data_IF_808557126758
#
_entry.id   IF_808557126758
#
_cell.length_a   1.000
_cell.length_b   1.000
_cell.length_c   1.000
_cell.angle_alpha   90.00
_cell.angle_beta   90.00
_cell.angle_gamma   90.00
#
_symmetry.space_group_name_H-M   'P 1'
#
loop_
_entity.id
_entity.type
_entity.pdbx_description
1 polymer ?
#
# COMPACT_ATOMS: atom_id res chain seq x y z
N UNK A 1 27.77 19.28 16.38
CA UNK A 1 27.41 17.59 16.90
C UNK A 1 25.63 17.64 16.91
N UNK A 2 24.64 17.38 16.44
CA UNK A 2 23.33 17.42 16.83
C UNK A 2 23.22 15.96 16.86
N UNK A 3 23.07 15.51 18.47
CA UNK A 3 22.84 14.36 18.96
C UNK A 3 21.32 13.82 18.10
N UNK A 4 21.49 12.62 17.40
CA UNK A 4 20.49 12.19 16.60
C UNK A 4 19.49 11.40 18.41
N UNK A 5 17.71 11.62 17.99
CA UNK A 5 17.30 11.43 19.11
C UNK A 5 16.89 10.07 18.83
N UNK A 6 17.35 9.06 20.43
CA UNK A 6 17.57 7.86 20.05
C UNK A 6 15.80 6.93 20.38
N UNK A 7 14.93 8.09 20.10
CA UNK A 7 13.46 7.70 20.33
C UNK A 7 12.99 8.05 18.45
N UNK A 8 12.91 8.35 18.12
CA UNK A 8 12.26 8.79 17.05
C UNK A 8 11.13 8.22 15.94
N UNK A 9 9.98 8.11 17.17
CA UNK A 9 8.88 7.01 16.67
C UNK A 9 8.43 7.80 15.00
N UNK A 10 8.27 6.71 14.50
CA UNK A 10 7.58 7.42 12.82
C UNK A 10 6.99 8.19 12.58
N UNK A 11 7.10 9.25 11.50
CA UNK A 11 6.60 10.23 11.60
C UNK A 11 5.02 9.91 11.21
N UNK A 12 3.88 11.05 11.78
CA UNK A 12 2.66 10.73 11.51
C UNK A 12 2.14 9.98 9.52
N UNK A 13 2.98 10.79 8.89
CA UNK A 13 2.78 10.46 7.80
C UNK A 13 2.87 8.88 7.55
N UNK A 14 4.04 8.46 8.09
CA UNK A 14 4.60 6.57 7.73
C UNK A 14 3.60 6.27 8.59
N UNK A 15 2.87 6.46 9.65
CA UNK A 15 1.93 5.58 10.71
C UNK A 15 0.88 5.76 9.56
N UNK A 16 0.61 6.51 9.21
CA UNK A 16 -1.02 6.67 8.48
C UNK A 16 -0.69 5.98 7.18
N UNK A 17 0.37 5.84 6.26
CA UNK A 17 0.71 5.09 5.43
C UNK A 17 0.73 3.18 5.84
N UNK A 18 1.01 3.16 6.92
CA UNK A 18 0.77 1.86 7.62
C UNK A 18 -0.43 1.07 7.63
N UNK A 19 -1.40 2.50 8.00
CA UNK A 19 -3.17 2.06 8.33
C UNK A 19 -3.34 1.81 6.93
N UNK A 20 -3.18 2.83 5.81
CA UNK A 20 -3.63 2.68 4.84
C UNK A 20 -3.07 1.03 3.90
N UNK A 21 -2.16 0.76 4.34
CA UNK A 21 -1.22 -0.74 3.56
C UNK A 21 -2.41 -1.85 4.49
N UNK A 22 -2.21 -1.64 5.47
CA UNK A 22 -3.27 -2.78 6.07
C UNK A 22 -4.91 -2.18 5.62
N UNK A 23 -5.68 -1.26 5.41
CA UNK A 23 -6.34 -0.93 4.64
C UNK A 23 -6.82 -1.90 3.73
N UNK A 24 -5.77 -1.53 2.71
CA UNK A 24 -5.59 -2.45 1.36
C UNK A 24 -5.33 -3.76 1.73
N UNK A 25 -4.52 -4.41 2.48
CA UNK A 25 -4.47 -6.11 2.42
C UNK A 25 -5.68 -6.53 2.99
N UNK A 26 -6.96 -6.23 3.80
CA UNK A 26 -8.24 -6.37 3.98
C UNK A 26 -9.30 -6.33 3.08
N UNK A 27 -9.04 -5.41 2.43
CA UNK A 27 -9.93 -5.06 1.17
C UNK A 27 -9.55 -6.04 0.04
N UNK A 28 -8.12 -5.89 -0.63
CA UNK A 28 -7.91 -6.85 -1.45
C UNK A 28 -7.90 -8.72 -0.81
N UNK A 29 -7.96 -8.79 0.38
CA UNK A 29 -8.60 -10.33 0.88
C UNK A 29 -9.47 -10.42 0.86
N UNK A 30 -10.36 -9.72 0.99
CA UNK A 30 -11.81 -9.66 0.73
C UNK A 30 -12.47 -9.77 -0.84
N UNK A 31 -12.36 -9.16 -1.60
CA UNK A 31 -11.85 -8.75 -3.26
C UNK A 31 -12.41 -10.24 -3.50
N UNK A 32 -10.33 -11.00 -2.80
CA UNK A 32 -9.86 -12.40 -3.51
C UNK A 32 -10.99 -13.36 -2.84
N UNK A 33 -11.37 -13.20 -1.75
CA UNK A 33 -12.12 -14.31 -1.24
C UNK A 33 -13.87 -13.76 -2.29
N UNK A 34 -14.09 -13.11 -2.22
CA UNK A 34 -15.52 -12.63 -3.25
C UNK A 34 -15.18 -12.87 -4.30
N UNK A 35 -14.12 -12.65 -4.98
CA UNK A 35 -13.55 -13.15 -6.84
C UNK A 35 -14.21 -14.73 -6.87
N UNK A 36 -13.79 -15.66 -5.56
CA UNK A 36 -13.66 -17.37 -5.81
C UNK A 36 -14.93 -17.10 -5.92
N UNK A 37 -16.18 -16.75 -4.94
CA UNK A 37 -17.32 -17.60 -4.99
C UNK A 37 -18.23 -17.06 -6.24
N UNK A 38 -17.41 -16.00 -6.78
CA UNK A 38 -18.56 -15.68 -8.01
C UNK A 38 -18.02 -15.68 -9.19
N UNK A 39 -16.47 -16.16 -8.99
CA UNK A 39 -16.43 -17.21 -10.42
C UNK A 39 -16.84 -18.65 -10.64
N UNK A 40 -17.47 -19.06 -9.13
CA UNK A 40 -17.85 -20.54 -9.03
C UNK A 40 -17.46 -21.29 -7.77
N UNK A 41 -16.06 -20.53 -7.52
CA UNK A 41 -15.38 -21.73 -7.08
C UNK A 41 -14.35 -22.42 -7.98
N UNK A 42 -13.87 -23.79 -7.19
CA UNK A 42 -12.74 -24.59 -7.76
C UNK A 42 -11.46 -23.52 -7.86
N UNK A 43 -11.09 -24.63 -8.60
CA UNK A 43 -9.03 -23.68 -9.27
C UNK A 43 -9.53 -22.52 -9.87
N UNK A 44 -10.44 -22.60 -11.29
CA UNK A 44 -10.84 -21.12 -12.02
C UNK A 44 -11.15 -19.93 -11.14
N UNK A 45 -11.60 -20.08 -10.03
CA UNK A 45 -12.45 -19.08 -9.14
C UNK A 45 -10.79 -18.47 -8.29
N UNK A 46 -10.00 -19.40 -7.79
CA UNK A 46 -8.80 -19.42 -7.08
C UNK A 46 -7.56 -18.54 -8.07
N UNK A 47 -7.33 -19.27 -9.52
CA UNK A 47 -6.78 -18.48 -10.70
C UNK A 47 -7.47 -17.12 -10.74
N UNK A 48 -8.45 -16.61 -10.81
CA UNK A 48 -9.19 -15.44 -10.93
C UNK A 48 -8.83 -14.65 -9.59
N UNK A 49 -8.97 -14.96 -8.81
CA UNK A 49 -8.80 -13.97 -7.53
C UNK A 49 -7.21 -13.94 -7.17
N UNK A 50 -6.31 -14.78 -7.97
CA UNK A 50 -4.80 -14.69 -7.70
C UNK A 50 -4.19 -12.97 -7.66
N UNK A 51 -4.36 -12.14 -8.57
CA UNK A 51 -4.23 -11.15 -8.94
C UNK A 51 -4.50 -10.12 -7.22
N UNK A 52 -5.60 -10.52 -7.04
CA UNK A 52 -6.15 -9.83 -5.69
C UNK A 52 -5.31 -10.35 -3.98
N UNK A 53 -4.68 -11.45 -3.73
CA UNK A 53 -4.29 -12.44 -3.39
C UNK A 53 -2.41 -11.81 -3.24
N UNK A 54 -1.90 -11.00 -4.87
CA UNK A 54 -0.51 -11.01 -4.82
C UNK A 54 -0.49 -9.50 -4.19
N UNK A 55 -1.70 -8.29 -4.19
CA UNK A 55 -1.90 -7.32 -4.04
C UNK A 55 -1.86 -7.23 -2.72
N UNK A 56 -2.64 -8.42 -2.09
CA UNK A 56 -2.75 -8.66 -0.17
C UNK A 56 -1.35 -8.82 0.36
N UNK A 57 -0.47 -9.70 -0.42
CA UNK A 57 0.50 -9.80 -0.21
C UNK A 57 1.80 -8.78 0.01
N UNK A 58 2.07 -8.25 -0.97
CA UNK A 58 2.49 -7.17 -1.22
C UNK A 58 2.39 -5.84 -0.22
N UNK A 59 0.58 -5.73 0.04
CA UNK A 59 0.74 -4.42 0.69
C UNK A 59 0.77 -5.33 2.60
N UNK A 60 0.71 -6.96 3.09
CA UNK A 60 0.88 -6.83 4.05
C UNK A 60 2.33 -6.59 4.11
N UNK A 61 2.90 -7.07 3.25
CA UNK A 61 4.52 -6.82 3.42
C UNK A 61 4.81 -5.36 3.42
N UNK A 62 4.65 -4.76 2.75
CA UNK A 62 5.10 -2.87 3.04
C UNK A 62 4.31 -2.66 4.04
N UNK A 63 3.40 -2.89 4.93
CA UNK A 63 2.57 -2.70 5.73
C UNK A 63 3.55 -2.77 7.33
N UNK A 64 3.84 -4.07 7.29
CA UNK A 64 5.32 -4.71 8.14
C UNK A 64 6.02 -3.78 7.94
N UNK A 65 6.82 -3.63 6.66
CA UNK A 65 8.29 -2.96 6.70
C UNK A 65 8.32 -1.99 6.31
N UNK A 66 7.38 -1.37 6.45
CA UNK A 66 6.79 0.83 6.21
C UNK A 66 7.99 1.24 7.23
N UNK A 67 7.82 0.36 8.65
CA UNK A 67 8.56 1.34 9.62
C UNK A 67 10.28 0.84 9.59
N UNK A 68 10.91 0.38 8.94
CA UNK A 68 11.60 0.27 8.45
C UNK A 68 12.36 1.02 7.77
N UNK A 69 13.18 1.70 7.89
CA UNK A 69 13.95 3.21 6.90
C UNK A 69 14.56 2.33 5.90
N UNK A 70 14.38 1.78 5.14
CA UNK A 70 14.31 1.00 3.90
C UNK A 70 14.10 1.69 2.73
N UNK A 71 14.89 2.16 1.96
CA UNK A 71 14.70 2.96 0.48
C UNK A 71 13.57 2.47 -0.44
N UNK A 72 13.74 0.57 -0.46
CA UNK A 72 13.44 -0.06 -1.54
C UNK A 72 11.67 0.08 -0.90
N UNK A 73 11.72 0.04 0.61
CA UNK A 73 9.58 -0.16 0.61
C UNK A 73 9.71 1.24 0.33
N UNK A 74 10.05 2.84 0.47
CA UNK A 74 9.25 3.93 0.05
C UNK A 74 9.07 3.39 -1.17
N UNK A 75 10.13 2.94 -2.67
CA UNK A 75 9.91 2.88 -4.00
C UNK A 75 8.81 2.19 -4.00
N UNK A 76 8.73 1.50 -3.53
CA UNK A 76 7.67 0.15 -3.71
C UNK A 76 6.23 0.35 -3.28
N UNK A 77 6.16 1.35 -2.09
CA UNK A 77 5.10 1.93 -1.93
C UNK A 77 4.70 2.77 -2.85
N UNK A 78 5.32 3.62 -3.47
CA UNK A 78 4.89 4.98 -4.91
C UNK A 78 4.39 3.99 -5.69
N UNK A 79 5.20 3.29 -5.83
CA UNK A 79 5.06 2.32 -7.35
C UNK A 79 3.42 1.51 -7.01
N UNK A 80 3.00 0.97 -5.61
CA UNK A 80 1.58 0.17 -5.48
C UNK A 80 0.77 0.96 -5.71
N UNK A 81 0.82 2.72 -4.97
CA UNK A 81 -0.07 3.58 -4.75
C UNK A 81 0.09 4.29 -6.71
N UNK A 82 1.08 4.53 -7.63
CA UNK A 82 0.61 4.44 -8.65
C UNK A 82 -0.04 3.80 -9.52
N UNK A 83 0.14 2.80 -9.46
CA UNK A 83 -0.62 0.91 -10.07
C UNK A 83 -1.97 1.63 -9.46
N UNK A 84 -2.40 1.53 -8.35
CA UNK A 84 -3.99 1.32 -7.92
C UNK A 84 -4.61 2.51 -8.29
N UNK A 85 -3.82 3.67 -8.34
CA UNK A 85 -4.75 4.76 -9.16
C UNK A 85 -4.88 4.55 -10.50
N UNK A 86 -3.67 4.02 -11.35
CA UNK A 86 -4.42 3.61 -12.97
C UNK A 86 -5.77 2.53 -13.11
N UNK A 87 -5.73 1.80 -12.16
CA UNK A 87 -6.81 0.63 -12.09
C UNK A 87 -8.06 1.35 -11.49
N UNK A 88 -8.25 2.13 -10.32
CA UNK A 88 -9.33 2.65 -9.85
C UNK A 88 -9.78 3.57 -10.85
N UNK A 89 -8.73 4.51 -11.64
CA UNK A 89 -9.15 5.03 -12.58
C UNK A 89 -9.99 4.42 -13.74
N UNK A 90 -9.65 3.33 -14.15
CA UNK A 90 -9.99 2.50 -15.09
C UNK A 90 -11.70 1.85 -14.54
N UNK A 91 -11.93 1.75 -13.31
CA UNK A 91 -12.88 1.56 -12.71
C UNK A 91 -13.78 2.83 -12.49
N UNK A 92 -13.06 4.22 -12.25
CA UNK A 92 -14.08 5.56 -12.05
C UNK A 92 -14.80 5.46 -13.79
N UNK A 93 -13.75 4.96 -14.70
CA UNK A 93 -14.33 5.74 -16.19
C UNK A 93 -15.39 4.37 -16.67
N UNK A 94 -15.11 3.28 -16.02
CA UNK A 94 -16.05 2.15 -16.62
C UNK A 94 -17.73 2.54 -15.71
N UNK A 95 -17.89 3.37 -14.85
CA UNK A 95 -18.97 3.78 -14.33
C UNK A 95 -19.02 3.01 -13.05
N UNK A 96 -18.13 2.68 -12.02
CA UNK A 96 -17.99 2.06 -10.77
C UNK A 96 -17.72 3.44 -9.96
N UNK A 97 -18.44 3.79 -8.94
CA UNK A 97 -18.36 4.76 -7.95
C UNK A 97 -17.86 4.59 -7.34
N UNK A 98 -17.66 3.10 -6.56
CA UNK A 98 -16.57 2.81 -5.87
C UNK A 98 -15.10 2.86 -6.47
N UNK A 99 -15.21 3.01 -7.56
CA UNK A 99 -13.74 3.48 -8.33
C UNK A 99 -12.87 4.90 -7.72
N UNK A 100 -13.71 5.94 -7.47
CA UNK A 100 -13.80 7.48 -7.17
C UNK A 100 -13.57 7.09 -5.75
N UNK A 101 -13.89 6.34 -4.92
CA UNK A 101 -13.40 6.52 -3.33
C UNK A 101 -11.81 6.03 -3.38
N UNK A 102 -11.63 4.65 -4.07
CA UNK A 102 -10.34 3.67 -4.24
C UNK A 102 -9.36 4.75 -5.07
N UNK A 103 -10.06 5.73 -5.84
CA UNK A 103 -9.10 6.72 -6.01
C UNK A 103 -8.60 7.82 -5.66
N UNK A 104 -9.09 8.12 -4.53
CA UNK A 104 -9.09 9.12 -3.33
C UNK A 104 -7.83 8.51 -2.50
N UNK A 105 -8.38 7.62 -2.28
CA UNK A 105 -7.31 6.79 -1.14
C UNK A 105 -6.08 7.06 -1.65
N UNK A 106 -6.03 6.03 -2.86
CA UNK A 106 -4.50 5.90 -3.61
C UNK A 106 -3.72 7.26 -3.50
N UNK A 107 -4.07 8.03 -4.13
CA UNK A 107 -3.87 9.54 -4.47
C UNK A 107 -3.58 10.22 -2.66
N UNK A 108 -4.14 9.88 -2.03
CA UNK A 108 -4.06 10.00 0.02
C UNK A 108 -2.37 9.64 0.25
N UNK A 109 -2.33 8.02 0.17
CA UNK A 109 -1.27 7.25 0.15
C UNK A 109 0.01 7.72 -0.97
N UNK A 110 -0.51 8.42 -1.75
CA UNK A 110 0.87 8.76 -2.50
C UNK A 110 1.65 10.10 -2.29
N UNK A 111 0.32 10.92 -1.96
CA UNK A 111 0.93 12.30 -1.02
C UNK A 111 1.95 12.02 0.32
N UNK A 112 1.10 11.29 1.14
CA UNK A 112 1.99 10.55 2.47
C UNK A 112 3.13 9.75 1.99
N UNK A 113 3.37 9.07 0.91
CA UNK A 113 4.67 8.71 0.72
C UNK A 113 5.30 9.55 0.04
N UNK A 114 4.82 10.88 -0.83
CA UNK A 114 6.02 11.48 -1.25
C UNK A 114 6.24 12.90 -0.31
N UNK A 115 5.83 13.36 1.14
CA UNK A 115 5.85 13.94 1.76
C UNK A 115 7.31 14.84 2.43
N UNK A 116 7.99 15.56 2.43
CA UNK A 116 9.24 15.79 2.79
C UNK A 116 9.46 14.84 4.24
N UNK A 117 8.57 14.96 5.34
CA UNK A 117 8.66 14.15 6.42
C UNK A 117 9.23 12.54 6.19
N UNK A 118 8.72 12.00 5.23
CA UNK A 118 8.75 10.98 4.61
C UNK A 118 9.90 10.31 4.13
N UNK A 119 10.06 11.46 2.72
CA UNK A 119 11.35 11.36 2.34
C UNK A 119 13.12 11.26 3.53
N UNK A 120 12.84 12.14 4.36
CA UNK A 120 13.88 12.47 5.43
C UNK A 120 13.87 11.21 6.37
N UNK A 121 12.59 10.72 6.41
CA UNK A 121 12.67 9.03 7.19
C UNK A 121 13.50 7.97 6.61
N UNK A 122 13.28 7.65 5.09
CA UNK A 122 13.81 6.83 4.51
C UNK A 122 15.19 7.11 3.93
N UNK A 123 15.89 8.21 3.82
CA UNK A 123 16.84 8.71 3.54
C UNK A 123 18.33 8.52 4.34
N UNK A 124 17.35 8.40 5.79
CA UNK A 124 18.54 8.02 6.84
C UNK A 124 18.98 6.39 6.55
N UNK A 125 20.25 6.16 5.90
CA UNK A 125 20.89 5.10 5.97
C UNK A 125 20.98 4.33 7.05
N UNK A 126 20.35 3.43 7.36
CA UNK A 126 20.68 2.11 8.36
C UNK A 126 22.18 2.14 8.69
N UNK A 127 22.50 2.73 10.02
CA UNK A 127 24.10 1.91 10.34
C UNK A 127 23.51 0.71 10.18
N UNK A 128 24.55 -0.48 9.54
CA UNK A 128 24.58 -1.50 10.00
C UNK A 128 24.74 -1.69 10.97
N UNK A 129 24.31 -2.71 12.31
CA UNK A 129 24.45 -3.01 13.63
C UNK A 129 24.98 -4.20 13.24
#
# INVERSE_FOLDING_TARGET
>A
MASAPHNARPPASVRAQRVLLWIYAVMFAGNAIWAIGEAGGGMFGVGYAMPYFLLTALSTVLAVKVATRARWVRTSTIVLHSFLIVIQLGRTLGGDVFGLIGLLIAITGLVLALRPAARGYFSVVPVRA
#
